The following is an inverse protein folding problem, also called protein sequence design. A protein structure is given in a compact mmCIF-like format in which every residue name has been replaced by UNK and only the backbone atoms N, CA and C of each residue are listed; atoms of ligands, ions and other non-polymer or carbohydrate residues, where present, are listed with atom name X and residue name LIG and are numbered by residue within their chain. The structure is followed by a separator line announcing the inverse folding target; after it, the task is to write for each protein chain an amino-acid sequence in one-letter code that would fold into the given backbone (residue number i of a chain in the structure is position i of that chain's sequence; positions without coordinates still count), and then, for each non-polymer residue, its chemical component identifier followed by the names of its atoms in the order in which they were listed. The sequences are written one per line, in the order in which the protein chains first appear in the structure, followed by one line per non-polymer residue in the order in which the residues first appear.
data_IF_931636489320
#
_entry.id   IF_931636489320
#
_cell.length_a   1.000
_cell.length_b   1.000
_cell.length_c   1.000
_cell.angle_alpha   90.00
_cell.angle_beta   90.00
_cell.angle_gamma   90.00
#
_symmetry.space_group_name_H-M   'P 1'
#
loop_
_entity.id
_entity.type
_entity.pdbx_description
1 polymer ?
#
# COMPACT_ATOMS: atom_id res chain seq x y z
N UNK A 1 -22.07 4.72 -16.49
CA UNK A 1 -22.56 4.25 -15.28
C UNK A 1 -21.70 2.87 -14.77
N UNK A 2 -21.05 2.21 -15.44
CA UNK A 2 -20.70 0.77 -14.73
C UNK A 2 -19.52 1.22 -14.41
N UNK A 3 -18.81 2.32 -15.44
CA UNK A 3 -17.24 2.81 -15.14
C UNK A 3 -17.20 3.31 -13.69
N UNK A 4 -17.96 4.36 -13.46
CA UNK A 4 -18.24 5.12 -12.39
C UNK A 4 -18.13 4.47 -11.05
N UNK A 5 -19.28 3.09 -11.07
CA UNK A 5 -19.14 2.73 -9.91
C UNK A 5 -18.14 1.92 -9.71
N UNK A 6 -17.58 0.94 -10.54
CA UNK A 6 -16.23 0.57 -10.75
C UNK A 6 -15.02 1.22 -10.35
N UNK A 7 -14.55 2.64 -10.53
CA UNK A 7 -14.07 3.44 -9.51
C UNK A 7 -14.54 3.88 -8.50
N UNK A 8 -15.73 4.46 -8.19
CA UNK A 8 -16.14 4.59 -6.43
C UNK A 8 -15.45 3.21 -5.71
N UNK A 9 -15.68 2.13 -6.02
CA UNK A 9 -15.52 0.45 -5.41
C UNK A 9 -14.24 0.66 -5.13
N UNK A 10 -13.19 1.12 -6.29
CA UNK A 10 -11.96 1.08 -5.84
C UNK A 10 -11.26 2.33 -5.04
N UNK A 11 -11.95 3.79 -4.58
CA UNK A 11 -11.65 4.52 -4.05
C UNK A 11 -12.13 4.03 -2.76
N UNK A 12 -13.26 3.54 -2.58
CA UNK A 12 -13.45 2.61 -0.80
C UNK A 12 -12.18 1.98 -0.74
N UNK A 13 -12.02 0.92 -1.39
CA UNK A 13 -10.60 0.45 -1.34
C UNK A 13 -9.04 1.00 -0.90
N UNK A 14 -8.60 2.39 -1.37
CA UNK A 14 -7.92 3.11 -0.81
C UNK A 14 -7.99 4.01 -0.15
N UNK A 15 -9.11 4.18 0.30
CA UNK A 15 -9.33 4.91 1.87
C UNK A 15 -9.46 3.74 2.69
N UNK A 16 -10.09 2.63 2.32
CA UNK A 16 -9.68 1.69 3.58
C UNK A 16 -8.27 1.21 3.94
N UNK A 17 -7.36 1.12 2.91
CA UNK A 17 -5.88 1.24 2.42
C UNK A 17 -5.23 2.29 3.63
N UNK A 18 -5.66 3.52 3.29
CA UNK A 18 -4.94 4.51 4.15
C UNK A 18 -5.22 4.83 5.13
N UNK A 19 -6.94 4.27 5.95
CA UNK A 19 -7.38 4.08 7.23
C UNK A 19 -5.83 2.67 7.93
N UNK A 20 -5.94 1.88 7.49
CA UNK A 20 -5.35 0.53 7.72
C UNK A 20 -4.09 1.06 8.17
N UNK A 21 -3.05 1.57 7.09
CA UNK A 21 -1.81 2.29 7.29
C UNK A 21 -1.51 3.15 8.45
N UNK A 22 -3.07 4.33 8.80
CA UNK A 22 -2.66 5.07 9.65
C UNK A 22 -2.81 4.93 10.93
N UNK A 23 -4.09 3.69 10.89
CA UNK A 23 -4.56 3.13 12.25
C UNK A 23 -3.23 1.92 12.69
N UNK A 24 -2.73 1.68 11.95
CA UNK A 24 -1.49 0.82 11.92
C UNK A 24 -2.18 -1.07 12.33
N UNK A 25 -3.21 -0.89 11.36
CA UNK A 25 -4.42 -2.13 11.87
C UNK A 25 -3.51 -3.04 10.49
N UNK A 26 -2.99 -3.97 10.77
CA UNK A 26 -2.50 -4.97 10.47
C UNK A 26 -3.05 -5.89 9.71
N UNK A 27 -3.91 -6.52 10.47
CA UNK A 27 -4.67 -7.42 9.96
C UNK A 27 -5.83 -6.96 8.96
N UNK A 28 -6.17 -5.51 9.20
CA UNK A 28 -7.26 -5.03 8.62
C UNK A 28 -6.37 -4.61 6.79
N UNK A 29 -5.51 -4.12 7.13
CA UNK A 29 -4.55 -3.95 5.56
C UNK A 29 -4.67 -5.09 4.91
N UNK A 30 -3.91 -6.09 5.52
CA UNK A 30 -4.41 -7.59 4.79
C UNK A 30 -5.20 -8.22 4.39
N UNK A 31 -6.37 -8.04 4.66
CA UNK A 31 -7.83 -8.20 4.41
C UNK A 31 -7.89 -7.51 2.96
N UNK A 32 -7.25 -6.62 2.92
CA UNK A 32 -7.42 -5.93 1.01
C UNK A 32 -6.38 -6.40 0.09
N UNK A 33 -6.13 -7.65 0.75
CA UNK A 33 -5.00 -8.06 -0.48
C UNK A 33 -5.45 -9.55 -0.46
N UNK A 34 -5.10 -9.99 -1.92
CA UNK A 34 -5.09 -11.28 -2.42
C UNK A 34 -4.36 -11.95 -1.79
N UNK A 35 -4.31 -13.54 -1.15
CA UNK A 35 -3.65 -14.38 -0.65
C UNK A 35 -2.46 -14.47 -1.59
N UNK A 36 -2.28 -14.35 -2.80
CA UNK A 36 -0.70 -14.38 -3.57
C UNK A 36 -0.27 -13.08 -4.20
N UNK A 37 -1.11 -12.16 -3.24
CA UNK A 37 -0.86 -10.59 -3.73
C UNK A 37 1.12 -10.59 -3.64
N UNK A 38 1.70 -9.78 -4.62
CA UNK A 38 2.83 -9.23 -4.53
C UNK A 38 2.53 -7.85 -3.95
N UNK A 39 4.09 -6.83 -3.49
CA UNK A 39 4.56 -5.93 -3.17
C UNK A 39 5.83 -5.59 -3.27
N UNK A 40 6.19 -4.26 -4.47
CA UNK A 40 7.17 -4.03 -4.50
C UNK A 40 8.14 -2.67 -3.55
N UNK A 41 8.72 -2.44 -2.95
CA UNK A 41 9.30 -1.41 -2.22
C UNK A 41 10.59 -0.78 -2.46
N UNK A 42 11.29 -0.02 -2.78
CA UNK A 42 12.89 0.35 -2.49
C UNK A 42 13.00 -0.08 -1.27
N UNK A 43 12.23 0.26 -0.05
CA UNK A 43 12.88 0.14 1.35
C UNK A 43 12.85 -0.98 1.40
N UNK A 44 12.13 -1.77 1.06
CA UNK A 44 12.64 -3.28 0.71
C UNK A 44 13.49 -3.87 0.31
N UNK A 45 13.88 -3.46 -0.56
CA UNK A 45 15.32 -3.55 -1.26
C UNK A 45 15.85 -3.57 -1.02
N UNK A 46 16.23 -2.20 -0.39
CA UNK A 46 17.45 -1.66 1.00
C UNK A 46 17.21 -2.40 1.97
N UNK A 47 16.32 -3.23 2.36
CA UNK A 47 16.38 -3.66 4.31
C UNK A 47 16.77 -5.45 4.15
N UNK A 48 16.14 -5.71 3.22
CA UNK A 48 16.31 -6.97 2.35
C UNK A 48 16.58 -7.63 0.77
N UNK A 49 18.28 -7.04 0.63
CA UNK A 49 18.35 -6.99 -0.74
C UNK A 49 18.09 -7.97 -1.90
N UNK A 50 18.05 -9.29 -0.62
CA UNK A 50 18.47 -10.72 -1.52
C UNK A 50 16.42 -10.76 -2.22
N UNK A 51 15.43 -10.17 -1.56
CA UNK A 51 14.22 -10.42 -2.17
C UNK A 51 14.11 -9.31 -3.36
N UNK A 52 15.24 -8.98 -3.69
CA UNK A 52 14.98 -7.52 -5.02
C UNK A 52 13.79 -6.54 -5.05
N UNK A 53 13.59 -6.65 -3.75
CA UNK A 53 12.53 -5.44 -3.82
C UNK A 53 11.16 -6.03 -3.44
N UNK A 54 10.91 -7.27 -3.59
CA UNK A 54 9.97 -8.32 -4.52
C UNK A 54 9.23 -9.34 -3.12
N UNK A 55 8.04 -9.15 -2.28
CA UNK A 55 7.71 -9.63 -1.72
C UNK A 55 6.32 -10.50 -2.24
N UNK A 56 5.97 -11.67 -2.48
CA UNK A 56 5.12 -12.50 -2.66
C UNK A 56 3.88 -12.85 -1.44
N UNK A 57 2.46 -13.42 -1.36
CA UNK A 57 1.90 -13.58 -0.29
C UNK A 57 1.56 -12.94 0.74
N UNK A 58 0.64 -13.45 1.63
CA UNK A 58 -0.23 -12.86 2.72
C UNK A 58 1.06 -12.93 4.31
N UNK A 59 1.83 -14.28 4.01
CA UNK A 59 2.83 -14.65 4.98
C UNK A 59 3.84 -13.45 4.95
N UNK A 60 4.54 -13.39 3.82
CA UNK A 60 5.35 -12.44 3.52
C UNK A 60 5.50 -10.82 3.33
N UNK A 61 4.01 -10.72 3.36
CA UNK A 61 3.58 -9.23 3.52
C UNK A 61 3.42 -8.66 5.06
N UNK A 62 2.34 -10.00 5.58
CA UNK A 62 2.45 -9.57 7.21
C UNK A 62 3.81 -9.34 7.49
N UNK A 63 4.94 -10.18 7.63
CA UNK A 63 5.91 -9.67 8.24
C UNK A 63 6.82 -8.58 7.82
N UNK A 64 6.65 -8.84 6.55
CA UNK A 64 7.15 -6.62 6.03
C UNK A 64 6.52 -5.36 6.96
N UNK A 65 4.99 -5.56 7.00
CA UNK A 65 4.47 -4.37 7.36
C UNK A 65 4.17 -4.75 9.04
N UNK A 66 4.27 -5.59 9.36
CA UNK A 66 4.51 -5.85 10.87
C UNK A 66 5.76 -5.18 11.91
N UNK A 67 6.47 -5.51 10.63
CA UNK A 67 7.89 -4.92 11.45
C UNK A 67 7.95 -2.93 10.97
N UNK A 68 7.60 -2.86 9.68
CA UNK A 68 7.23 -1.43 9.64
C UNK A 68 6.71 -0.95 10.61
N UNK A 69 5.74 -1.30 11.36
CA UNK A 69 4.70 -0.58 12.05
C UNK A 69 5.57 -0.51 13.42
N UNK A 70 6.39 -1.96 13.95
CA UNK A 70 6.87 -1.80 14.77
C UNK A 70 7.93 -1.07 14.95
N UNK A 71 8.98 -0.84 13.81
CA UNK A 71 9.88 0.26 14.00
C UNK A 71 9.66 1.61 13.61
N UNK A 72 7.97 1.63 13.15
CA UNK A 72 7.75 2.82 12.85
C UNK A 72 6.42 3.68 13.83
N UNK A 73 6.35 4.14 14.46
CA UNK A 73 4.95 3.93 15.50
C UNK A 73 4.25 4.97 14.94
N UNK A 74 5.63 6.32 14.42
CA UNK A 74 4.61 7.42 14.08
C UNK A 74 4.71 7.47 12.50
N UNK A 75 4.37 6.26 12.21
CA UNK A 75 4.47 6.50 10.53
C UNK A 75 2.95 7.05 10.17
N UNK A 76 2.90 7.72 9.39
CA UNK A 76 1.32 8.28 8.60
C UNK A 76 1.66 8.78 7.35
N UNK A 77 0.50 8.36 6.81
CA UNK A 77 0.51 8.54 5.58
C UNK A 77 -0.61 9.77 4.90
N UNK A 78 0.18 10.91 4.60
CA UNK A 78 -1.31 12.17 4.04
C UNK A 78 -1.49 12.01 2.31
N UNK A 79 -2.72 11.48 2.31
CA UNK A 79 -2.70 11.36 0.86
C UNK A 79 -3.03 12.59 0.07
N UNK A 80 -2.24 13.08 -1.11
CA UNK A 80 -2.78 14.21 -1.77
C UNK A 80 -3.53 13.86 -3.25
N UNK A 81 -3.13 12.81 -3.68
CA UNK A 81 -3.71 12.59 -4.63
C UNK A 81 -4.26 11.35 -5.01
N UNK A 82 -5.47 10.70 -6.02
CA UNK A 82 -5.74 9.58 -5.97
C UNK A 82 -6.41 9.71 -7.23
N UNK A 83 -6.66 8.51 -8.14
CA UNK A 83 -6.99 8.31 -9.12
C UNK A 83 -7.09 6.83 -9.28
N UNK A 84 -8.47 6.12 -9.93
CA UNK A 84 -8.74 4.99 -9.97
C UNK A 84 -9.50 4.70 -11.59
N UNK A 85 -9.32 3.48 -12.12
CA UNK A 85 -10.08 2.93 -13.23
C UNK A 85 -10.73 1.44 -12.45
N UNK A 86 -10.94 1.29 -13.65
CA UNK A 86 -11.33 -0.40 -13.32
C UNK A 86 -10.41 -1.52 -12.21
N UNK A 87 -9.19 -1.47 -12.79
CA UNK A 87 -8.29 -2.50 -12.61
C UNK A 87 -7.23 -1.48 -11.54
N UNK A 88 -6.99 -0.49 -11.38
CA UNK A 88 -5.68 0.21 -11.07
C UNK A 88 -6.24 1.31 -10.37
N UNK A 89 -5.60 1.79 -8.60
CA UNK A 89 -5.51 2.57 -8.33
C UNK A 89 -4.26 3.27 -7.99
N UNK A 90 -4.26 5.13 -8.67
CA UNK A 90 -2.76 5.24 -7.89
C UNK A 90 -2.93 6.44 -7.21
N UNK A 91 -1.69 6.30 -6.19
CA UNK A 91 -2.27 7.18 -5.05
C UNK A 91 -0.90 7.88 -5.16
N UNK A 92 -1.11 9.17 -4.61
CA UNK A 92 0.19 9.94 -4.27
C UNK A 92 -0.05 10.32 -2.46
N UNK A 93 1.32 10.44 -2.02
CA UNK A 93 1.08 10.66 -0.64
C UNK A 93 2.23 11.20 -0.26
N UNK A 94 2.28 11.63 1.04
CA UNK A 94 3.51 12.26 1.86
C UNK A 94 3.19 11.61 3.10
N UNK A 95 4.80 10.60 3.13
CA UNK A 95 5.20 9.42 3.50
C UNK A 95 5.39 10.53 5.32
N UNK A 96 4.81 10.38 6.48
CA UNK A 96 5.27 10.73 7.32
C UNK A 96 5.98 10.46 8.80
N UNK A 97 6.90 10.52 8.80
CA UNK A 97 7.69 9.69 10.22
C UNK A 97 8.47 10.53 11.27
N UNK A 98 8.42 10.63 12.50
CA UNK A 98 8.44 11.67 13.31
C UNK A 98 10.75 11.53 12.92
N UNK A 99 11.29 12.32 13.25
CA UNK A 99 12.39 12.68 12.83
C UNK A 99 13.38 12.29 11.85
N UNK A 100 12.22 11.98 10.56
CA UNK A 100 12.51 12.20 9.36
C UNK A 100 11.66 12.85 8.55
N UNK A 101 12.47 13.50 7.28
CA UNK A 101 12.20 14.41 6.32
C UNK A 101 10.73 14.00 5.62
N UNK A 102 9.68 14.75 5.20
CA UNK A 102 8.52 14.60 4.95
C UNK A 102 9.27 13.36 3.42
N UNK A 103 8.58 12.39 3.20
CA UNK A 103 9.06 11.80 1.97
C UNK A 103 7.64 11.80 0.74
N UNK A 104 7.70 12.27 -0.70
CA UNK A 104 6.79 11.80 -1.42
C UNK A 104 6.95 10.70 -1.88
N UNK A 105 5.50 10.33 -1.89
CA UNK A 105 5.71 8.62 -2.19
C UNK A 105 4.31 8.44 -3.41
N UNK A 106 4.71 7.95 -4.59
CA UNK A 106 3.49 7.00 -5.31
C UNK A 106 3.30 5.49 -5.20
N UNK A 107 2.49 5.76 -5.03
CA UNK A 107 2.24 3.64 -5.21
C UNK A 107 0.72 3.90 -6.21
N UNK A 108 1.11 2.09 -7.22
CA UNK A 108 0.06 1.24 -7.71
C UNK A 108 -0.96 0.34 -7.16
N UNK A 109 -2.01 0.15 -7.24
CA UNK A 109 -2.21 -0.78 -6.46
C UNK A 109 -3.31 -1.38 -8.05
N UNK A 110 -2.81 -2.79 -8.58
CA UNK A 110 -3.82 -3.46 -9.27
C UNK A 110 -4.87 -4.39 -8.57
N UNK A 111 -6.14 -4.52 -8.88
CA UNK A 111 -7.26 -5.21 -8.55
C UNK A 111 -7.90 -6.03 -9.22
N UNK A 112 -8.03 -7.05 -8.73
CA UNK A 112 -9.05 -8.45 -9.15
C UNK A 112 -9.59 -9.18 -8.62
N UNK A 113 -10.80 -8.92 -9.27
CA UNK A 113 -12.19 -9.48 -8.04
C UNK A 113 -12.01 -8.77 -6.42
N UNK A 114 -11.77 -7.77 -6.21
CA UNK A 114 -12.30 -6.59 -5.38
C UNK A 114 -11.14 -6.76 -4.27
N UNK A 115 -10.40 -7.51 -4.57
CA UNK A 115 -9.10 -7.55 -4.05
C UNK A 115 -7.57 -6.62 -4.60
N UNK A 116 -6.69 -6.38 -3.68
CA UNK A 116 -5.70 -6.05 -4.42
C UNK A 116 -4.70 -7.14 -4.68
N UNK A 117 -4.47 -7.04 -6.13
CA UNK A 117 -3.40 -8.17 -6.28
C UNK A 117 -1.86 -7.96 -6.31
N UNK A 118 -1.26 -6.61 -6.60
CA UNK A 118 0.36 -6.17 -6.52
C UNK A 118 -0.06 -4.75 -6.08
N UNK A 119 0.97 -4.64 -5.30
CA UNK A 119 1.20 -2.98 -4.99
C UNK A 119 2.59 -2.49 -5.13
N UNK A 120 2.64 -1.09 -5.89
CA UNK A 120 4.36 -1.06 -6.19
C UNK A 120 4.76 0.58 -5.58
N UNK A 121 5.26 0.47 -4.89
CA UNK A 121 5.88 1.87 -4.26
C UNK A 121 6.73 2.67 -5.42
N UNK A 122 6.84 3.68 -5.95
CA UNK A 122 7.49 5.13 -6.42
C UNK A 122 8.20 6.01 -5.36
N UNK A 123 9.27 5.89 -5.00
CA UNK A 123 9.37 7.61 -4.56
C UNK A 123 9.71 8.53 -5.09
N UNK A 124 9.61 9.64 -4.62
CA UNK A 124 9.62 11.15 -5.53
C UNK A 124 11.30 11.29 -5.10
#
# INVERSE_FOLDING_TARGET
MKIHMTTEKNEIIAKAWFEAFNSHDLEKLLSLYHSQAKHYSPKLKIRKPETNGLVTGKDALRAWWKDAFERLPSLHYQVTNLMSNETRIFMEYIRKVENEEDMMVAELLEIEDGLIISSKVYHG
#
